data_IF_165675320097
#
_entry.id   IF_165675320097
#
_cell.length_a   1.000
_cell.length_b   1.000
_cell.length_c   1.000
_cell.angle_alpha   90.00
_cell.angle_beta   90.00
_cell.angle_gamma   90.00
#
_symmetry.space_group_name_H-M   'P 1'
#
loop_
_entity.id
_entity.type
_entity.pdbx_description
1 polymer ?
#
# COMPACT_ATOMS: atom_id res chain seq x y z
N UNK A 1 -11.16 22.44 18.82
CA UNK A 1 -10.87 20.97 18.84
C UNK A 1 -10.93 20.53 17.20
N UNK A 2 -9.51 20.27 17.07
CA UNK A 2 -9.03 19.69 16.08
C UNK A 2 -9.27 18.80 15.56
N UNK A 3 -9.62 18.08 14.33
CA UNK A 3 -10.02 16.86 13.83
C UNK A 3 -9.03 16.40 12.90
N UNK A 4 -9.25 15.01 12.61
CA UNK A 4 -7.68 14.74 11.34
C UNK A 4 -7.78 13.80 10.27
N UNK A 5 -7.61 13.39 9.56
CA UNK A 5 -7.84 12.54 8.17
C UNK A 5 -6.79 11.99 7.71
N UNK A 6 -6.81 10.76 7.52
CA UNK A 6 -5.72 10.17 6.57
C UNK A 6 -5.67 9.00 5.20
N UNK A 7 -4.81 9.24 4.73
CA UNK A 7 -4.75 9.27 3.05
C UNK A 7 -3.26 8.57 2.57
N UNK A 8 -3.21 7.52 1.81
CA UNK A 8 -1.83 6.29 2.07
C UNK A 8 -0.75 6.60 0.69
N UNK A 9 0.40 7.10 0.71
CA UNK A 9 1.58 6.49 1.25
C UNK A 9 2.96 7.20 1.84
N UNK A 10 2.68 6.65 3.44
CA UNK A 10 4.50 6.90 4.30
C UNK A 10 4.56 8.06 4.27
N UNK A 11 3.85 9.27 5.17
CA UNK A 11 4.54 10.59 5.65
C UNK A 11 3.06 11.28 6.27
N UNK A 12 3.47 12.48 6.25
CA UNK A 12 2.27 13.68 7.13
C UNK A 12 1.56 14.90 6.37
N UNK A 13 0.55 15.66 6.81
CA UNK A 13 0.61 16.85 6.20
C UNK A 13 0.57 17.87 7.51
N UNK A 14 0.91 18.81 7.43
CA UNK A 14 0.72 20.28 8.29
C UNK A 14 -0.21 21.02 7.12
N UNK A 15 -1.17 22.10 7.72
CA UNK A 15 -2.01 22.40 6.98
C UNK A 15 -2.58 23.70 7.81
N UNK A 16 -1.95 24.82 7.11
CA UNK A 16 -2.31 26.34 7.50
C UNK A 16 -2.87 26.81 6.06
N UNK A 17 -3.99 27.64 7.07
CA UNK A 17 -5.21 28.52 6.29
C UNK A 17 -4.02 29.99 6.48
N UNK A 18 -3.92 30.67 5.44
CA UNK A 18 -3.48 32.07 5.16
C UNK A 18 -5.05 32.82 4.73
N UNK A 19 -5.21 33.86 5.21
CA UNK A 19 -6.47 34.89 4.56
C UNK A 19 -5.55 35.57 3.54
N UNK A 20 -6.11 35.74 2.39
CA UNK A 20 -5.67 36.93 1.10
C UNK A 20 -6.19 38.40 2.01
N UNK A 21 -5.21 39.04 1.64
CA UNK A 21 -4.66 40.60 2.22
C UNK A 21 -6.25 40.89 2.26
N UNK A 22 -7.28 40.98 1.45
CA UNK A 22 -8.39 41.53 0.88
C UNK A 22 -9.73 41.06 1.61
N UNK A 23 -9.38 40.01 2.89
CA UNK A 23 -10.66 39.47 3.39
C UNK A 23 -11.17 39.79 4.45
N UNK A 24 -11.92 40.54 5.10
CA UNK A 24 -12.49 40.69 6.49
C UNK A 24 -13.12 39.93 7.00
N UNK A 25 -12.24 39.24 8.44
CA UNK A 25 -13.77 38.83 9.31
C UNK A 25 -13.92 37.13 9.11
N UNK A 26 -14.08 36.01 9.89
CA UNK A 26 -14.20 34.66 9.79
C UNK A 26 -15.09 34.15 9.81
N UNK A 27 -15.47 33.29 8.76
CA UNK A 27 -16.88 32.36 8.86
C UNK A 27 -16.61 31.29 9.71
N UNK A 28 -16.63 31.35 10.54
CA UNK A 28 -16.90 29.81 11.78
C UNK A 28 -16.79 28.62 10.84
N UNK A 29 -15.59 27.74 12.01
CA UNK A 29 -15.36 26.24 11.96
C UNK A 29 -15.11 25.85 10.39
N UNK A 30 -13.80 26.57 9.88
CA UNK A 30 -12.92 26.01 8.77
C UNK A 30 -12.30 24.68 9.14
N UNK A 31 -13.00 23.60 9.45
CA UNK A 31 -11.85 22.26 9.57
C UNK A 31 -11.61 21.79 8.39
N UNK A 32 -10.40 22.59 8.28
CA UNK A 32 -9.50 21.68 7.11
C UNK A 32 -9.15 20.55 6.75
N UNK A 33 -10.10 20.16 6.02
CA UNK A 33 -9.84 18.54 5.47
C UNK A 33 -8.73 18.70 4.00
N UNK A 34 -7.69 18.20 4.56
CA UNK A 34 -6.11 18.20 2.80
C UNK A 34 -6.68 17.03 2.45
N UNK A 35 -6.91 16.86 1.05
CA UNK A 35 -6.97 16.06 0.14
C UNK A 35 -6.36 15.90 -1.23
N UNK A 36 -6.67 14.27 -1.73
CA UNK A 36 -5.67 14.57 -2.85
C UNK A 36 -4.11 14.54 -2.91
N UNK A 37 -3.23 14.29 -3.55
CA UNK A 37 -2.83 13.17 -4.88
C UNK A 37 -1.34 12.52 -4.78
N UNK A 38 -1.28 11.27 -5.68
CA UNK A 38 0.06 10.85 -5.65
C UNK A 38 1.35 11.58 -5.91
N UNK A 39 2.70 10.87 -5.39
CA UNK A 39 3.85 11.88 -5.13
C UNK A 39 3.96 12.74 -4.45
N UNK A 40 4.75 12.94 -3.33
CA UNK A 40 5.48 13.85 -2.90
C UNK A 40 5.84 14.99 -3.45
N UNK A 41 6.75 15.15 -4.83
CA UNK A 41 7.11 16.36 -5.83
C UNK A 41 5.48 16.88 -6.19
N UNK A 42 4.23 15.91 -6.81
CA UNK A 42 3.24 16.34 -7.27
C UNK A 42 2.38 17.16 -5.97
N UNK A 43 2.43 16.60 -5.03
CA UNK A 43 1.80 17.37 -3.69
C UNK A 43 1.54 18.78 -3.81
N UNK A 44 3.13 18.97 -3.71
CA UNK A 44 3.62 20.76 -3.52
C UNK A 44 3.28 21.61 -4.66
N UNK A 45 3.08 20.87 -5.95
CA UNK A 45 2.32 21.61 -7.22
C UNK A 45 1.01 21.26 -7.05
N UNK A 46 -0.02 20.68 -6.40
CA UNK A 46 -1.48 20.60 -6.29
C UNK A 46 -1.87 21.61 -5.44
N UNK A 47 -1.25 21.49 -4.53
CA UNK A 47 -1.12 22.70 -3.25
C UNK A 47 -1.92 24.26 -3.87
N UNK A 48 -1.53 24.33 -5.04
CA UNK A 48 -1.67 25.53 -6.07
C UNK A 48 -3.49 25.98 -6.44
N UNK A 49 -3.97 24.59 -7.09
CA UNK A 49 -4.95 24.41 -7.87
C UNK A 49 -5.94 24.54 -7.29
N UNK A 50 -6.43 24.46 -5.96
CA UNK A 50 -7.66 24.62 -5.36
C UNK A 50 -8.05 25.53 -4.46
N UNK A 51 -8.05 27.00 -4.79
CA UNK A 51 -8.05 28.37 -3.94
C UNK A 51 -9.77 28.68 -4.43
N UNK A 52 -10.43 28.47 -3.67
CA UNK A 52 -11.69 29.59 -3.99
C UNK A 52 -10.72 31.10 -3.11
N UNK A 53 -11.53 32.36 -3.85
CA UNK A 53 -10.47 32.79 -4.11
C UNK A 53 -10.02 33.98 -2.26
N UNK A 54 -10.55 33.72 -1.58
CA UNK A 54 -10.72 34.19 0.03
C UNK A 54 -9.59 33.20 0.93
N UNK A 55 -9.39 31.95 0.68
CA UNK A 55 -8.19 31.35 1.01
C UNK A 55 -7.28 30.68 0.37
N UNK A 56 -5.87 30.44 0.83
CA UNK A 56 -5.00 29.82 0.65
C UNK A 56 -3.94 28.77 1.86
N UNK A 57 -4.94 27.61 1.49
CA UNK A 57 -4.08 26.62 2.10
C UNK A 57 -2.57 26.05 1.65
N UNK A 58 -1.75 26.48 2.78
CA UNK A 58 -0.03 25.36 2.62
C UNK A 58 -0.63 24.21 2.97
N UNK A 59 0.62 23.32 2.34
CA UNK A 59 0.43 22.02 3.06
C UNK A 59 2.19 21.77 3.01
N UNK A 60 2.55 21.54 4.33
CA UNK A 60 3.72 21.26 4.21
C UNK A 60 3.92 19.60 4.85
N UNK A 61 5.10 18.85 4.30
CA UNK A 61 5.28 17.50 4.43
C UNK A 61 6.25 16.88 4.88
N UNK A 62 6.18 15.84 6.05
CA UNK A 62 7.41 14.69 6.54
C UNK A 62 7.13 13.84 6.32
N UNK A 63 8.13 12.95 5.77
CA UNK A 63 8.50 11.46 6.33
C UNK A 63 8.57 11.16 7.98
N UNK A 64 7.73 10.06 8.35
CA UNK A 64 8.39 9.73 9.93
C UNK A 64 9.29 8.32 9.34
N UNK A 65 10.11 8.46 10.13
CA UNK A 65 10.61 6.94 10.36
C UNK A 65 10.47 6.17 11.29
N UNK A 66 10.25 7.02 12.32
CA UNK A 66 9.70 5.98 13.55
C UNK A 66 8.05 6.38 14.01
N UNK A 67 7.57 6.16 13.11
CA UNK A 67 6.04 5.92 13.41
C UNK A 67 5.68 5.51 14.69
N UNK A 68 5.77 4.17 14.75
CA UNK A 68 5.36 3.51 16.01
C UNK A 68 5.90 4.57 17.06
N UNK A 69 7.12 4.61 17.57
CA UNK A 69 7.07 5.18 18.33
C UNK A 69 6.40 6.92 18.51
N UNK A 70 6.11 7.33 17.45
CA UNK A 70 5.55 8.57 17.77
C UNK A 70 3.66 8.92 17.79
N UNK A 71 3.52 7.17 17.45
CA UNK A 71 1.82 7.13 18.05
C UNK A 71 1.82 6.24 19.54
N UNK A 72 3.34 5.64 19.56
CA UNK A 72 3.23 5.38 21.82
C UNK A 72 3.18 6.60 22.00
N UNK A 73 4.10 7.76 21.74
CA UNK A 73 4.34 8.85 22.59
C UNK A 73 2.61 9.68 22.36
N UNK A 74 2.41 10.27 21.57
CA UNK A 74 0.97 10.46 21.46
C UNK A 74 0.06 9.81 22.17
N UNK A 75 -0.19 8.53 22.29
CA UNK A 75 -1.22 7.82 23.29
C UNK A 75 -0.71 8.01 24.83
N UNK A 76 0.14 8.33 25.25
CA UNK A 76 0.83 8.56 26.25
C UNK A 76 0.22 9.94 27.03
N UNK A 77 1.09 11.00 26.11
CA UNK A 77 1.15 12.21 26.52
C UNK A 77 0.50 13.05 25.71
N UNK A 78 -0.58 12.57 24.48
CA UNK A 78 -1.73 13.46 24.21
C UNK A 78 -1.08 14.30 23.17
N UNK A 79 0.38 14.63 22.80
CA UNK A 79 0.49 15.70 21.42
C UNK A 79 0.43 15.31 20.21
N UNK A 80 -0.25 16.44 19.96
CA UNK A 80 -0.88 16.23 18.41
C UNK A 80 0.12 17.33 17.72
N UNK A 81 0.82 16.50 16.41
CA UNK A 81 1.83 17.69 15.96
C UNK A 81 1.58 18.08 14.22
N UNK A 82 0.49 16.97 13.66
CA UNK A 82 0.33 16.96 12.41
C UNK A 82 -1.34 17.10 12.35
N UNK A 83 -1.88 17.51 11.03
CA UNK A 83 -2.97 18.01 10.87
C UNK A 83 -3.71 16.80 9.89
N UNK A 84 -3.15 15.70 9.03
CA UNK A 84 -3.44 14.61 8.70
C UNK A 84 -2.06 13.37 8.41
N UNK A 85 -2.43 12.83 8.12
CA UNK A 85 -1.40 11.41 7.91
C UNK A 85 -1.62 10.95 7.00
N UNK A 86 -0.63 9.51 6.39
CA UNK A 86 -0.37 9.14 5.18
C UNK A 86 0.02 7.94 5.61
N UNK A 87 -0.40 6.83 5.66
CA UNK A 87 -0.29 5.72 6.36
C UNK A 87 0.03 4.28 6.12
N UNK A 88 -0.67 4.01 5.37
CA UNK A 88 -1.11 2.37 4.93
C UNK A 88 -1.86 1.49 6.17
N UNK A 89 -2.55 0.95 5.53
CA UNK A 89 -3.92 0.75 6.68
C UNK A 89 -3.68 -0.21 7.50
N UNK A 90 -2.37 -0.98 7.57
CA UNK A 90 -1.91 -1.60 8.74
C UNK A 90 -2.09 -0.74 10.17
N UNK A 91 -1.79 0.26 9.75
CA UNK A 91 -1.44 1.29 11.14
C UNK A 91 -3.07 2.10 11.48
N UNK A 92 -4.17 1.67 10.84
CA UNK A 92 -5.01 2.29 11.23
C UNK A 92 -5.74 1.84 12.57
N UNK A 93 -5.43 0.66 12.80
CA UNK A 93 -5.76 0.36 14.14
C UNK A 93 -5.28 1.02 15.64
N UNK A 94 -3.85 1.49 15.38
CA UNK A 94 -3.03 1.74 16.47
C UNK A 94 -3.60 3.45 16.69
N UNK A 95 -3.34 4.22 15.53
CA UNK A 95 -3.89 5.30 15.23
C UNK A 95 -5.43 5.70 15.41
N UNK A 96 -6.05 5.18 15.34
CA UNK A 96 -7.50 4.90 16.06
C UNK A 96 -7.16 4.82 17.04
N UNK A 97 -7.03 3.87 18.38
CA UNK A 97 -6.90 3.62 19.47
C UNK A 97 -5.98 4.56 20.10
N UNK A 98 -4.63 5.36 19.63
CA UNK A 98 -4.05 6.86 19.98
C UNK A 98 -5.27 7.63 19.65
N UNK A 99 -6.65 7.53 19.34
CA UNK A 99 -7.29 8.85 18.75
C UNK A 99 -6.79 9.61 17.93
N UNK A 100 -5.91 9.37 17.30
CA UNK A 100 -5.22 10.38 16.10
C UNK A 100 -6.03 10.77 14.85
N UNK A 101 -7.14 9.77 14.69
CA UNK A 101 -7.67 9.51 13.52
C UNK A 101 -9.59 9.82 14.15
N UNK A 102 -9.76 10.93 12.64
CA UNK A 102 -11.10 11.29 12.88
C UNK A 102 -12.17 10.18 12.26
N UNK A 103 -13.37 10.05 12.77
CA UNK A 103 -14.47 9.48 11.51
C UNK A 103 -14.60 10.50 10.35
N UNK A 104 -14.62 10.09 9.64
CA UNK A 104 -15.24 10.54 7.98
C UNK A 104 -16.42 10.27 7.63
N UNK A 105 -17.09 9.59 7.75
CA UNK A 105 -18.84 9.68 7.46
C UNK A 105 -19.71 10.39 7.27
N UNK A 106 -19.23 11.27 8.42
CA UNK A 106 -20.28 12.46 7.93
C UNK A 106 -19.72 13.46 6.61
N UNK A 107 -18.16 13.86 6.60
CA UNK A 107 -17.93 14.25 5.57
C UNK A 107 -18.34 13.49 4.42
N UNK A 108 -18.32 12.39 4.39
CA UNK A 108 -18.58 11.97 3.20
C UNK A 108 -19.83 11.57 2.86
N UNK A 109 -20.92 11.76 4.04
CA UNK A 109 -22.38 11.62 3.37
C UNK A 109 -22.99 13.27 3.31
N UNK A 110 -21.99 14.07 3.55
CA UNK A 110 -21.90 15.58 3.21
C UNK A 110 -21.69 15.97 2.25
N UNK A 111 -20.47 15.77 0.94
CA UNK A 111 -19.89 15.54 -0.05
C UNK A 111 -20.62 14.67 -1.08
N UNK A 112 -21.39 15.09 -1.68
CA UNK A 112 -21.93 14.46 -3.37
C UNK A 112 -20.98 14.08 -4.19
N UNK A 113 -20.42 15.17 -4.28
CA UNK A 113 -19.24 14.96 -5.30
C UNK A 113 -17.87 14.52 -5.49
N UNK A 114 -17.91 13.77 -3.93
CA UNK A 114 -16.61 12.47 -3.87
C UNK A 114 -17.22 11.05 -4.60
N UNK A 115 -18.57 11.08 -4.70
CA UNK A 115 -18.68 9.72 -4.97
C UNK A 115 -18.14 8.58 -4.60
N UNK A 116 -18.72 8.36 -3.05
CA UNK A 116 -18.40 7.17 -2.69
C UNK A 116 -18.43 5.43 -3.09
N UNK A 117 -19.25 5.70 -3.89
CA UNK A 117 -19.65 3.98 -4.80
C UNK A 117 -18.50 3.95 -5.80
N UNK A 118 -17.78 4.93 -6.22
CA UNK A 118 -16.79 4.76 -7.52
C UNK A 118 -15.44 4.22 -6.65
N UNK A 119 -14.90 4.40 -6.11
CA UNK A 119 -13.80 4.26 -5.28
C UNK A 119 -13.78 2.45 -5.28
N UNK A 120 -12.88 1.50 -5.54
CA UNK A 120 -12.78 -0.09 -5.71
C UNK A 120 -13.48 -0.68 -4.55
N UNK A 121 -14.21 -1.23 -4.18
CA UNK A 121 -14.91 -1.63 -3.35
C UNK A 121 -14.02 -2.05 -1.90
N UNK A 122 -13.31 -3.02 -2.30
CA UNK A 122 -11.97 -3.38 -1.28
C UNK A 122 -11.77 -2.08 -0.62
N UNK A 123 -11.42 -1.17 -0.93
CA UNK A 123 -11.03 -0.05 -0.54
C UNK A 123 -11.88 0.55 0.75
N UNK A 124 -13.22 1.42 0.26
CA UNK A 124 -14.13 1.93 0.48
C UNK A 124 -14.67 0.63 1.68
N UNK A 125 -14.58 -0.41 1.78
CA UNK A 125 -15.11 -1.47 2.90
C UNK A 125 -14.16 -2.13 3.61
N UNK A 126 -12.81 -2.06 3.42
CA UNK A 126 -11.99 -2.58 4.26
C UNK A 126 -10.92 -1.95 4.34
N UNK A 127 -10.20 -1.28 3.08
CA UNK A 127 -8.90 -1.12 3.76
C UNK A 127 -9.01 0.96 4.22
N UNK A 128 -10.37 1.22 4.24
CA UNK A 128 -10.53 2.57 4.62
C UNK A 128 -11.83 2.09 6.54
N UNK A 129 -12.10 1.78 6.47
CA UNK A 129 -12.79 1.07 7.26
C UNK A 129 -12.85 0.57 8.59
N UNK A 130 -12.78 1.05 9.65
CA UNK A 130 -12.31 0.65 11.26
C UNK A 130 -13.70 0.14 11.95
N UNK A 131 -13.96 -0.80 12.57
CA UNK A 131 -14.89 -1.10 13.45
C UNK A 131 -16.29 -0.50 12.51
N UNK A 132 -16.36 -0.35 11.20
CA UNK A 132 -17.55 -0.32 10.56
C UNK A 132 -17.62 1.27 10.33
N UNK A 133 -16.94 2.27 11.01
CA UNK A 133 -16.73 4.01 10.83
C UNK A 133 -16.01 3.75 9.76
N UNK A 134 -15.51 4.77 8.87
CA UNK A 134 -14.79 5.35 7.82
C UNK A 134 -13.61 6.48 8.88
N UNK A 135 -12.32 5.42 8.05
CA UNK A 135 -11.32 6.49 8.75
C UNK A 135 -10.12 6.94 8.82
N UNK A 136 -10.41 6.61 6.87
CA UNK A 136 -9.29 7.21 6.06
C UNK A 136 -9.93 7.07 4.70
N UNK A 137 -9.99 8.04 3.70
CA UNK A 137 -9.66 8.26 2.40
C UNK A 137 -8.81 7.19 1.70
N UNK A 138 -9.28 6.33 0.46
CA UNK A 138 -8.65 5.77 -0.32
C UNK A 138 -7.78 6.95 -1.28
N UNK A 139 -6.42 6.95 -1.40
CA UNK A 139 -5.60 7.39 -1.94
C UNK A 139 -4.91 6.90 -3.42
N UNK A 140 -4.14 5.79 -2.91
CA UNK A 140 -3.75 4.85 -3.81
C UNK A 140 -3.50 3.51 -3.80
N UNK A 141 -4.50 3.07 -4.06
CA UNK A 141 -4.64 1.35 -4.32
C UNK A 141 -2.96 0.90 -5.06
N UNK A 142 -2.49 0.03 -4.00
CA UNK A 142 -1.38 -1.32 -5.17
C UNK A 142 -2.19 -2.23 -5.23
N UNK A 143 -2.20 -3.26 -6.26
CA UNK A 143 -2.65 -4.03 -6.94
C UNK A 143 -1.44 -5.07 -7.44
N UNK A 144 -1.53 -6.35 -6.38
CA UNK A 144 -0.65 -7.73 -7.29
C UNK A 144 -1.27 -7.88 -8.39
N UNK A 145 0.09 -8.22 -9.71
CA UNK A 145 -0.23 -7.88 -11.27
C UNK A 145 1.23 -9.12 -11.46
N UNK A 146 1.24 -9.74 -12.52
CA UNK A 146 2.44 -10.17 -12.87
C UNK A 146 2.50 -9.76 -13.93
N UNK A 147 4.00 -9.29 -14.15
CA UNK A 147 4.57 -8.31 -15.41
C UNK A 147 5.49 -9.47 -15.59
N UNK A 148 5.33 -9.40 -17.36
CA UNK A 148 6.24 -10.49 -17.88
C UNK A 148 6.58 -9.90 -19.36
N UNK A 149 7.59 -10.53 -19.60
CA UNK A 149 8.18 -10.24 -21.32
C UNK A 149 7.43 -11.06 -22.29
N UNK A 150 6.57 -10.45 -23.19
CA UNK A 150 5.91 -10.83 -24.12
C UNK A 150 6.71 -11.39 -25.33
N UNK A 151 7.87 -10.56 -25.52
CA UNK A 151 8.80 -10.97 -26.70
C UNK A 151 9.30 -12.31 -26.16
N UNK A 152 9.92 -12.66 -25.07
CA UNK A 152 10.55 -13.66 -24.25
C UNK A 152 9.35 -14.78 -24.75
N UNK A 153 8.23 -14.76 -24.28
CA UNK A 153 6.93 -15.93 -24.12
C UNK A 153 6.83 -15.73 -25.42
N UNK A 154 7.10 -15.15 -26.30
CA UNK A 154 6.37 -15.27 -27.65
C UNK A 154 7.66 -15.98 -28.16
N UNK A 155 9.13 -15.80 -28.39
CA UNK A 155 10.13 -16.87 -28.62
C UNK A 155 10.17 -18.13 -27.94
N UNK A 156 9.53 -18.43 -27.12
CA UNK A 156 9.69 -19.37 -26.31
C UNK A 156 8.18 -20.34 -26.65
N UNK A 157 6.93 -19.80 -27.27
CA UNK A 157 5.86 -20.09 -27.45
C UNK A 157 5.38 -20.49 -26.29
N UNK A 158 5.37 -19.57 -25.57
CA UNK A 158 4.65 -19.97 -24.03
C UNK A 158 3.41 -18.62 -24.19
N UNK A 159 2.55 -19.46 -23.54
CA UNK A 159 1.31 -18.21 -22.61
C UNK A 159 1.36 -18.03 -21.49
N UNK A 160 0.94 -16.81 -20.50
CA UNK A 160 1.58 -16.65 -19.50
C UNK A 160 0.30 -17.47 -18.83
N UNK A 161 0.79 -17.69 -17.37
CA UNK A 161 0.29 -18.43 -16.67
C UNK A 161 -0.85 -18.16 -15.99
N UNK A 162 -1.89 -18.95 -15.62
CA UNK A 162 -3.03 -18.72 -14.71
C UNK A 162 -2.97 -19.24 -13.33
N UNK A 163 -2.11 -20.06 -13.32
CA UNK A 163 -1.89 -20.93 -11.57
C UNK A 163 -0.41 -20.39 -11.33
N UNK A 164 -0.55 -20.40 -10.35
CA UNK A 164 0.91 -21.08 -9.40
C UNK A 164 1.84 -22.14 -9.84
N UNK A 165 1.29 -23.23 -10.23
CA UNK A 165 2.16 -24.51 -10.64
C UNK A 165 2.31 -24.33 -12.56
N UNK A 166 1.47 -23.62 -12.61
CA UNK A 166 1.82 -22.98 -14.29
C UNK A 166 3.12 -22.25 -14.42
N UNK A 167 3.02 -21.55 -13.22
CA UNK A 167 4.01 -20.42 -13.39
C UNK A 167 5.23 -20.99 -12.43
N UNK A 168 5.17 -21.87 -11.60
CA UNK A 168 6.58 -22.65 -11.12
C UNK A 168 6.94 -23.45 -12.72
N UNK A 169 6.30 -24.17 -13.09
CA UNK A 169 6.75 -24.92 -14.14
C UNK A 169 6.96 -24.32 -15.45
N UNK A 170 6.62 -22.82 -16.37
CA UNK A 170 7.92 -21.38 -16.49
C UNK A 170 9.35 -21.43 -15.95
N UNK A 171 8.68 -20.78 -14.71
CA UNK A 171 10.16 -20.17 -13.89
C UNK A 171 11.33 -21.53 -14.28
N UNK A 172 10.89 -22.94 -13.72
CA UNK A 172 11.61 -23.74 -13.97
C UNK A 172 11.99 -24.25 -15.42
N UNK A 173 11.16 -23.97 -16.21
CA UNK A 173 11.84 -24.18 -17.73
C UNK A 173 12.56 -23.17 -18.02
N UNK A 174 12.59 -21.78 -18.24
CA UNK A 174 12.86 -21.09 -18.66
C UNK A 174 14.25 -20.34 -17.40
N UNK A 175 14.56 -20.45 -16.73
CA UNK A 175 15.94 -20.50 -16.06
C UNK A 175 16.73 -20.31 -16.05
N UNK A 176 17.47 -19.57 -16.39
CA UNK A 176 19.01 -20.35 -17.04
C UNK A 176 19.03 -19.81 -18.49
N UNK A 177 18.18 -19.50 -19.39
CA UNK A 177 18.31 -19.22 -20.55
C UNK A 177 18.66 -17.56 -20.88
N UNK A 178 19.15 -17.08 -21.51
CA UNK A 178 19.39 -16.20 -21.89
C UNK A 178 18.67 -14.96 -22.89
N UNK A 179 18.03 -14.36 -22.30
CA UNK A 179 16.86 -13.46 -22.46
C UNK A 179 17.35 -12.30 -23.44
N UNK A 180 18.52 -11.78 -23.23
CA UNK A 180 19.09 -10.66 -23.56
C UNK A 180 20.08 -10.51 -25.02
N UNK A 181 20.25 -11.52 -25.23
CA UNK A 181 21.64 -12.12 -25.78
C UNK A 181 23.21 -11.42 -25.65
N UNK A 182 23.10 -11.66 -24.50
CA UNK A 182 24.89 -11.07 -23.75
C UNK A 182 25.54 -12.79 -23.84
N UNK A 183 25.02 -13.37 -23.66
CA UNK A 183 26.32 -15.12 -23.39
C UNK A 183 25.39 -15.31 -21.94
N UNK A 184 25.23 -14.43 -20.90
CA UNK A 184 24.91 -14.64 -19.87
C UNK A 184 23.59 -15.50 -19.33
N UNK A 185 23.66 -16.74 -18.75
CA UNK A 185 22.64 -16.97 -18.01
C UNK A 185 21.26 -16.54 -17.42
N UNK A 186 20.06 -16.03 -17.67
CA UNK A 186 19.56 -15.07 -16.71
C UNK A 186 18.20 -15.66 -15.75
N UNK A 187 17.70 -14.73 -14.80
CA UNK A 187 16.37 -15.53 -13.95
C UNK A 187 15.46 -15.39 -14.19
N UNK A 188 14.63 -16.74 -14.03
CA UNK A 188 13.17 -16.20 -15.01
C UNK A 188 12.32 -14.92 -13.96
N UNK A 189 12.78 -14.86 -12.50
CA UNK A 189 11.86 -14.20 -11.62
C UNK A 189 12.92 -13.69 -11.50
N UNK A 190 12.40 -11.77 -11.40
CA UNK A 190 12.86 -10.52 -10.80
C UNK A 190 12.42 -10.09 -9.15
N UNK A 191 11.87 -11.06 -8.57
CA UNK A 191 11.57 -10.84 -7.41
C UNK A 191 12.36 -10.20 -6.51
N UNK A 192 12.49 -8.93 -5.30
CA UNK A 192 13.12 -8.88 -4.18
C UNK A 192 13.15 -9.08 -3.05
N UNK A 193 13.23 -10.45 -2.76
CA UNK A 193 12.34 -11.15 -1.69
C UNK A 193 13.65 -11.45 -0.01
N UNK A 194 14.74 -11.15 -0.52
CA UNK A 194 15.93 -11.83 0.49
C UNK A 194 15.89 -10.08 1.43
N UNK A 195 15.25 -10.12 2.93
CA UNK A 195 15.76 -9.14 4.18
C UNK A 195 14.56 -7.80 2.93
N UNK A 196 13.49 -7.97 2.30
CA UNK A 196 12.81 -7.42 1.74
C UNK A 196 11.53 -7.34 1.82
N UNK A 197 10.32 -6.53 1.84
CA UNK A 197 8.82 -6.29 1.80
C UNK A 197 8.07 -7.16 1.07
N UNK A 198 8.71 -7.34 -0.09
CA UNK A 198 8.04 -8.67 -0.90
C UNK A 198 8.03 -9.60 -0.45
N UNK A 199 9.27 -10.37 0.07
CA UNK A 199 9.03 -11.38 1.14
C UNK A 199 7.50 -11.96 1.48
N UNK A 200 6.87 -11.25 2.24
CA UNK A 200 5.85 -11.62 2.91
C UNK A 200 4.72 -11.24 2.11
N UNK A 201 4.72 -10.03 1.14
CA UNK A 201 3.83 -9.89 0.06
C UNK A 201 3.56 -11.01 -0.65
N UNK A 202 5.01 -11.47 -1.30
CA UNK A 202 4.73 -12.80 -2.17
C UNK A 202 4.23 -14.22 -2.04
N UNK A 203 4.74 -14.38 -0.72
CA UNK A 203 3.94 -15.73 0.62
C UNK A 203 2.82 -14.95 0.57
N UNK A 204 1.88 -14.03 0.83
CA UNK A 204 1.07 -14.13 1.11
C UNK A 204 -0.21 -14.44 -0.25
N UNK A 205 0.51 -14.00 -0.92
CA UNK A 205 0.04 -14.34 -2.49
C UNK A 205 -0.11 -15.47 -2.83
N UNK A 206 0.90 -16.64 -2.91
CA UNK A 206 0.79 -17.81 -2.44
C UNK A 206 -0.29 -18.76 -1.57
N UNK A 207 0.10 -17.85 -0.19
CA UNK A 207 -1.03 -18.69 0.47
C UNK A 207 -2.34 -18.09 0.36
N UNK A 208 -2.87 -17.15 0.29
CA UNK A 208 -4.26 -16.87 0.60
C UNK A 208 -5.32 -17.49 0.24
N UNK A 209 -4.85 -17.28 -1.60
CA UNK A 209 -5.61 -18.28 -2.61
C UNK A 209 -7.05 -19.59 -1.96
N UNK A 210 -5.24 -20.03 -1.20
CA UNK A 210 -5.56 -21.52 -1.06
C UNK A 210 -6.91 -21.77 0.69
N UNK A 211 -6.73 -20.69 1.05
CA UNK A 211 -7.28 -20.81 2.50
C UNK A 211 -8.62 -19.64 2.67
N UNK A 212 -8.55 -18.53 2.05
CA UNK A 212 -9.14 -17.77 1.76
C UNK A 212 -10.33 -17.78 0.80
N UNK A 213 -10.73 -18.94 0.19
CA UNK A 213 -12.00 -19.47 -0.73
C UNK A 213 -13.15 -18.84 0.27
N UNK A 214 -12.99 -18.35 1.01
CA UNK A 214 -14.71 -17.62 1.17
C UNK A 214 -14.76 -16.55 1.50
N UNK A 215 -13.41 -15.71 1.00
CA UNK A 215 -13.07 -14.38 1.54
C UNK A 215 -11.83 -14.19 2.83
N UNK A 216 -11.71 -12.58 3.12
CA UNK A 216 -11.60 -12.51 4.11
C UNK A 216 -11.51 -12.86 5.87
N UNK A 217 -12.82 -13.38 5.85
CA UNK A 217 -13.53 -14.10 7.30
C UNK A 217 -12.63 -15.39 7.62
N UNK A 218 -12.32 -15.67 6.51
CA UNK A 218 -11.61 -17.24 6.90
C UNK A 218 -10.86 -17.20 7.87
N UNK A 219 -9.67 -16.29 7.84
CA UNK A 219 -8.64 -15.58 8.65
C UNK A 219 -7.70 -15.76 7.26
N UNK A 220 -6.01 -15.81 7.93
CA UNK A 220 -5.20 -16.39 7.15
C UNK A 220 -3.94 -16.86 8.17
N UNK A 221 -3.17 -16.59 8.76
CA UNK A 221 -2.18 -16.02 10.27
C UNK A 221 -3.34 -16.81 11.37
N UNK A 222 -4.40 -16.28 11.86
CA UNK A 222 -4.95 -16.43 13.09
C UNK A 222 -6.88 -16.24 12.35
N UNK A 223 -6.87 -17.25 13.26
CA UNK A 223 -8.64 -17.38 13.22
C UNK A 223 -8.96 -15.60 13.98
N UNK A 224 -10.29 -14.89 13.04
CA UNK A 224 -10.65 -13.77 13.16
C UNK A 224 -11.76 -13.27 14.58
N UNK A 225 -11.58 -14.41 15.48
CA UNK A 225 -12.45 -14.42 16.20
C UNK A 225 -11.72 -14.66 17.34
N UNK A 226 -11.24 -15.72 17.50
CA UNK A 226 -10.44 -16.60 18.48
C UNK A 226 -9.26 -15.99 18.52
N UNK A 227 -8.76 -15.74 17.35
CA UNK A 227 -6.89 -15.31 17.21
C UNK A 227 -6.58 -16.39 17.14
N UNK A 228 -6.85 -17.60 17.72
CA UNK A 228 -6.37 -19.09 17.31
C UNK A 228 -5.19 -19.09 16.23
N UNK A 229 -3.90 -19.01 16.08
CA UNK A 229 -2.99 -19.18 14.58
C UNK A 229 -3.73 -20.36 14.05
N UNK A 230 -3.85 -20.14 12.76
CA UNK A 230 -3.97 -21.18 11.66
C UNK A 230 -3.27 -21.70 10.55
N UNK A 231 -1.57 -21.16 11.49
CA UNK A 231 -0.60 -21.76 10.60
C UNK A 231 -0.03 -23.05 10.51
N UNK A 232 -0.76 -23.96 11.24
CA UNK A 232 -0.47 -25.27 11.23
C UNK A 232 -1.22 -26.23 10.12
N UNK A 233 -1.37 -25.88 8.65
CA UNK A 233 -2.22 -26.57 8.19
C UNK A 233 -1.68 -26.90 6.71
N UNK A 234 -1.86 -27.94 5.57
CA UNK A 234 -2.03 -28.23 4.57
C UNK A 234 -1.65 -27.17 3.11
N UNK A 235 -2.10 -26.36 3.23
CA UNK A 235 -2.25 -24.97 2.56
C UNK A 235 -1.00 -24.51 3.29
N UNK A 236 -0.63 -24.25 4.10
CA UNK A 236 1.10 -23.47 5.01
C UNK A 236 2.00 -24.11 4.20
N UNK A 237 2.01 -25.51 4.44
CA UNK A 237 2.97 -26.60 3.53
C UNK A 237 3.26 -26.63 2.24
N UNK A 238 2.04 -26.72 1.52
CA UNK A 238 1.86 -26.42 -0.12
C UNK A 238 2.31 -24.72 -0.32
N UNK A 239 2.32 -23.65 0.06
CA UNK A 239 2.53 -22.40 -0.26
C UNK A 239 4.62 -22.31 0.28
N UNK A 240 4.46 -22.87 1.59
CA UNK A 240 6.21 -22.50 2.04
C UNK A 240 6.69 -23.46 0.99
N UNK A 241 6.19 -24.83 0.43
CA UNK A 241 7.33 -25.56 -0.46
C UNK A 241 7.03 -25.05 -1.72
N UNK A 242 5.96 -24.41 -2.14
CA UNK A 242 5.89 -23.72 -3.48
C UNK A 242 6.69 -22.52 -3.84
N UNK A 243 7.07 -21.70 -2.72
CA UNK A 243 7.89 -20.23 -2.20
C UNK A 243 8.93 -20.86 -2.23
N UNK A 244 9.65 -21.82 -1.33
CA UNK A 244 11.34 -22.02 -1.57
C UNK A 244 11.63 -22.38 -2.55
N UNK A 245 10.66 -23.34 -3.44
CA UNK A 245 10.73 -23.74 -4.90
C UNK A 245 10.99 -21.91 -5.88
N UNK A 246 10.33 -21.82 -6.18
CA UNK A 246 10.46 -20.38 -6.65
C UNK A 246 11.33 -18.91 -6.56
N UNK A 247 11.91 -19.66 -5.16
CA UNK A 247 13.17 -18.63 -4.81
C UNK A 247 14.53 -19.16 -5.38
N UNK A 248 14.69 -20.39 -5.69
CA UNK A 248 15.48 -21.01 -6.79
C UNK A 248 15.85 -20.62 -7.70
N UNK A 249 14.80 -19.64 -8.51
CA UNK A 249 14.73 -19.27 -9.82
C UNK A 249 14.49 -17.68 -9.86
N UNK A 250 14.71 -17.09 -8.58
CA UNK A 250 14.76 -15.45 -8.16
C UNK A 250 15.95 -14.93 -8.25
N UNK A 251 16.63 -14.12 -8.74
CA UNK A 251 17.78 -13.01 -8.99
C UNK A 251 18.26 -12.98 -7.44
N UNK A 252 19.32 -13.70 -6.97
CA UNK A 252 20.17 -13.49 -5.68
C UNK A 252 20.23 -12.13 -5.19
N UNK A 253 19.65 -11.72 -4.49
CA UNK A 253 20.34 -10.17 -3.99
C UNK A 253 21.67 -9.82 -3.08
N UNK A 254 22.77 -9.14 -3.30
CA UNK A 254 23.67 -9.16 -2.97
C UNK A 254 23.55 -9.11 -1.52
N UNK A 255 24.81 -9.11 -0.82
CA UNK A 255 24.16 -8.58 0.41
C UNK A 255 24.26 -7.15 0.96
N UNK A 256 23.73 -6.58 1.84
CA UNK A 256 23.42 -5.58 2.13
C UNK A 256 23.16 -4.31 0.88
N UNK A 257 22.86 -4.73 -0.54
CA UNK A 257 21.55 -4.34 -1.22
C UNK A 257 20.32 -3.69 -0.66
N UNK A 258 20.36 -2.95 -1.28
CA UNK A 258 18.80 -2.16 -0.95
C UNK A 258 17.91 -2.47 -1.75
N UNK A 259 16.37 -2.66 -1.00
CA UNK A 259 15.13 -3.17 -2.04
C UNK A 259 15.13 -1.87 -2.44
N UNK A 260 15.17 -1.77 -3.89
CA UNK A 260 14.59 -1.03 -4.84
C UNK A 260 13.58 -1.08 -5.31
N UNK A 261 12.74 0.05 -5.59
CA UNK A 261 11.18 -0.07 -5.88
C UNK A 261 10.67 -0.44 -7.33
N UNK A 262 12.11 -0.70 -8.35
CA UNK A 262 12.57 -0.56 -9.52
C UNK A 262 13.03 -2.40 -9.89
N UNK A 263 12.61 -3.31 -10.24
CA UNK A 263 13.09 -4.30 -10.55
C UNK A 263 14.23 -4.58 -11.84
N UNK A 264 15.06 -4.08 -11.61
CA UNK A 264 16.40 -3.60 -12.72
C UNK A 264 16.45 -4.75 -13.43
N UNK A 265 17.01 -6.13 -12.51
CA UNK A 265 16.85 -7.25 -13.99
C UNK A 265 15.57 -7.34 -14.75
N UNK A 266 14.67 -7.38 -14.42
CA UNK A 266 13.35 -7.12 -15.70
C UNK A 266 13.41 -6.11 -16.20
N UNK A 267 13.89 -5.45 -15.97
CA UNK A 267 14.01 -3.44 -17.05
C UNK A 267 15.38 -3.73 -17.75
N UNK A 268 16.05 -4.76 -17.75
CA UNK A 268 17.42 -5.11 -18.20
C UNK A 268 16.85 -6.28 -19.24
N UNK A 269 16.21 -6.94 -18.76
CA UNK A 269 16.27 -8.32 -19.68
C UNK A 269 16.78 -9.30 -18.94
N UNK A 270 17.09 -9.56 -17.86
CA UNK A 270 17.96 -10.19 -17.01
C UNK A 270 17.27 -10.83 -15.75
#
# INVERSE_FOLDING_TARGET
>A
MRRTAALVLLGMLTARSVLADNCTEPVADSSCLALLGKSLDGLSALGKEYLNMCYSLIVDYAEIPDLPGLVLDTASNGQRSYDGWILDPVMTVDMVQAGMVEPLDTYIAADASLNWPDFIRYFRQVSSVYNGTVTGMPLAGKVSTLYYRKDVFAMANLSPPSTWDEFLTIARAMNGSDFNADGVPDYSICWQVINCLEDTVVFSQLLTPMIQALGTKSGWMFDPVSMTPLVNNEAMLKALSLYKELLSYTVPLPRGAQCMLAHMPFLQGS
#
